data_IF_603524792572
#
_entry.id   IF_603524792572
#
_cell.length_a   1.000
_cell.length_b   1.000
_cell.length_c   1.000
_cell.angle_alpha   90.00
_cell.angle_beta   90.00
_cell.angle_gamma   90.00
#
_symmetry.space_group_name_H-M   'P 1'
#
loop_
_entity.id
_entity.type
_entity.pdbx_description
1 polymer ?
#
# COMPACT_ATOMS: atom_id res chain seq x y z
N UNK A 1 -21.40 -18.02 4.67
CA UNK A 1 -20.60 -17.16 3.67
C UNK A 1 -19.18 -18.12 4.16
N UNK A 2 -19.23 -18.76 5.40
CA UNK A 2 -17.61 -19.70 5.50
C UNK A 2 -17.60 -20.62 4.27
N UNK A 3 -18.49 -21.32 3.64
CA UNK A 3 -18.89 -22.60 2.98
C UNK A 3 -18.10 -21.87 1.48
N UNK A 4 -18.58 -21.09 0.72
CA UNK A 4 -17.92 -20.29 -0.38
C UNK A 4 -16.48 -19.90 -0.56
N UNK A 5 -15.63 -19.80 0.66
CA UNK A 5 -14.30 -19.71 1.05
C UNK A 5 -13.31 -20.71 1.47
N UNK A 6 -13.92 -22.14 1.39
CA UNK A 6 -13.30 -23.17 2.19
C UNK A 6 -12.18 -23.88 1.23
N UNK A 7 -11.41 -24.49 1.64
CA UNK A 7 -10.64 -24.83 0.91
C UNK A 7 -10.84 -26.25 -0.13
N UNK A 8 -12.29 -26.55 0.49
CA UNK A 8 -12.69 -27.74 -0.24
C UNK A 8 -13.23 -27.41 -2.19
N UNK A 9 -13.20 -26.16 -2.16
CA UNK A 9 -13.92 -26.01 -3.62
C UNK A 9 -12.39 -24.91 -3.78
N UNK A 10 -11.55 -25.41 -3.54
CA UNK A 10 -10.20 -25.16 -4.63
C UNK A 10 -9.62 -25.97 -5.15
N UNK A 11 -10.97 -27.44 -5.85
CA UNK A 11 -10.30 -27.99 -6.71
C UNK A 11 -11.24 -27.80 -7.86
N UNK A 12 -11.01 -27.43 -9.16
CA UNK A 12 -11.23 -27.02 -9.82
C UNK A 12 -12.14 -28.29 -10.86
N UNK A 13 -13.96 -28.42 -10.77
CA UNK A 13 -14.44 -29.61 -11.14
C UNK A 13 -13.96 -29.57 -12.86
N UNK A 14 -14.38 -30.65 -13.24
CA UNK A 14 -14.34 -31.31 -14.80
C UNK A 14 -14.47 -30.24 -16.12
N UNK A 15 -15.61 -29.41 -15.55
CA UNK A 15 -15.85 -28.30 -16.47
C UNK A 15 -15.61 -27.37 -16.48
N UNK A 16 -14.84 -26.95 -15.57
CA UNK A 16 -14.08 -25.95 -15.52
C UNK A 16 -13.31 -25.10 -16.35
N UNK A 17 -13.49 -23.97 -17.16
CA UNK A 17 -12.80 -23.60 -18.20
C UNK A 17 -11.56 -23.22 -17.60
N UNK A 18 -10.36 -23.24 -18.08
CA UNK A 18 -8.75 -23.22 -17.75
C UNK A 18 -9.06 -21.62 -18.50
N UNK A 19 -9.35 -21.24 -19.43
CA UNK A 19 -9.17 -19.76 -19.54
C UNK A 19 -9.56 -18.57 -19.10
N UNK A 20 -10.12 -19.18 -18.06
CA UNK A 20 -10.40 -17.83 -16.95
C UNK A 20 -8.72 -17.74 -15.97
N UNK A 21 -8.09 -18.72 -15.85
CA UNK A 21 -6.64 -18.54 -15.26
C UNK A 21 -5.89 -17.14 -15.95
N UNK A 22 -5.60 -17.35 -16.74
CA UNK A 22 -4.80 -15.70 -17.26
C UNK A 22 -5.88 -14.44 -17.13
N UNK A 23 -6.70 -14.36 -17.03
CA UNK A 23 -7.44 -13.15 -17.33
C UNK A 23 -6.92 -12.39 -15.59
N UNK A 24 -7.23 -13.63 -14.53
CA UNK A 24 -7.51 -13.49 -13.28
C UNK A 24 -5.66 -13.63 -12.65
N UNK A 25 -4.61 -13.93 -13.68
CA UNK A 25 -3.59 -13.69 -13.55
C UNK A 25 -3.18 -12.54 -13.62
N UNK A 26 -3.56 -11.97 -14.54
CA UNK A 26 -3.22 -10.51 -14.92
C UNK A 26 -4.00 -9.50 -13.80
N UNK A 27 -5.05 -9.54 -13.52
CA UNK A 27 -5.93 -8.78 -12.49
C UNK A 27 -5.22 -8.40 -11.63
N UNK A 28 -4.45 -9.77 -10.90
CA UNK A 28 -3.50 -9.46 -9.87
C UNK A 28 -2.41 -8.90 -9.80
N UNK A 29 -1.97 -9.19 -11.10
CA UNK A 29 -0.60 -8.45 -11.38
C UNK A 29 -0.47 -7.15 -11.65
N UNK A 30 -1.45 -6.86 -12.27
CA UNK A 30 -2.23 -4.92 -12.62
C UNK A 30 -2.32 -4.59 -10.94
N UNK A 31 -3.13 -5.12 -10.26
CA UNK A 31 -3.60 -4.42 -8.69
C UNK A 31 -1.83 -4.54 -8.26
N UNK A 32 -1.09 -5.27 -8.27
CA UNK A 32 0.65 -5.35 -7.65
C UNK A 32 1.13 -4.38 -8.50
N UNK A 33 1.23 -4.43 -9.87
CA UNK A 33 1.77 -3.24 -10.60
C UNK A 33 1.28 -1.62 -10.30
N UNK A 34 0.54 -1.81 -9.48
CA UNK A 34 0.07 -0.59 -9.12
C UNK A 34 0.59 1.03 -8.13
N UNK A 35 1.24 -0.53 -7.31
CA UNK A 35 2.26 0.24 -6.41
C UNK A 35 3.04 1.02 -6.47
N UNK A 36 3.69 0.89 -7.86
CA UNK A 36 4.58 1.59 -9.00
C UNK A 36 4.21 2.63 -9.10
N UNK A 37 2.73 3.10 -9.43
CA UNK A 37 2.33 4.30 -10.02
C UNK A 37 2.17 4.99 -8.72
N UNK A 38 2.22 5.10 -7.62
CA UNK A 38 2.36 6.22 -6.25
C UNK A 38 3.59 7.15 -6.30
N UNK A 39 4.85 6.84 -7.28
CA UNK A 39 5.62 7.52 -7.89
C UNK A 39 4.96 8.85 -8.44
N UNK A 40 4.39 8.78 -8.95
CA UNK A 40 3.74 9.65 -10.40
C UNK A 40 3.14 10.40 -9.45
N UNK A 41 2.38 10.46 -8.19
CA UNK A 41 1.58 11.08 -7.65
C UNK A 41 2.67 11.97 -6.31
N UNK A 42 4.21 12.01 -6.52
CA UNK A 42 5.21 12.31 -5.70
C UNK A 42 5.06 14.17 -5.78
N UNK A 43 5.16 14.35 -7.34
CA UNK A 43 4.94 15.64 -7.20
C UNK A 43 3.98 16.70 -6.75
N UNK A 44 2.08 16.00 -7.36
CA UNK A 44 0.98 17.07 -6.64
C UNK A 44 1.16 16.35 -5.32
N UNK A 45 1.40 15.65 -4.20
CA UNK A 45 1.54 15.58 -3.12
C UNK A 45 2.74 16.45 -2.29
N UNK A 46 3.68 16.54 -3.01
CA UNK A 46 4.40 17.86 -2.59
C UNK A 46 4.22 19.04 -2.68
N UNK A 47 2.88 19.14 -3.39
CA UNK A 47 2.45 20.78 -3.40
C UNK A 47 0.82 20.36 -3.13
N UNK A 48 0.69 19.26 -2.67
CA UNK A 48 -0.83 19.27 -1.77
C UNK A 48 -1.55 20.56 -1.16
N UNK A 49 -0.68 21.24 -0.32
CA UNK A 49 -0.90 22.51 0.25
C UNK A 49 -0.44 24.00 -0.66
N UNK A 50 -1.40 24.89 -1.18
CA UNK A 50 -1.59 25.93 -1.70
C UNK A 50 -1.40 27.08 -0.44
N UNK A 51 -0.76 28.02 0.04
CA UNK A 51 -0.90 29.23 0.71
C UNK A 51 -1.86 30.06 -0.28
N UNK A 52 -2.45 31.28 0.75
CA UNK A 52 -3.00 32.39 0.55
C UNK A 52 -2.94 32.87 -0.93
N UNK A 53 -1.78 33.06 -1.51
CA UNK A 53 -1.22 33.62 -2.83
C UNK A 53 -0.93 32.57 -3.87
N UNK A 54 -1.59 31.15 -4.07
CA UNK A 54 -1.77 30.30 -4.24
C UNK A 54 -0.36 29.72 -4.95
N UNK A 55 0.52 29.95 -4.39
CA UNK A 55 1.92 29.31 -4.29
C UNK A 55 2.12 28.27 -3.54
N UNK A 56 2.33 26.72 -3.86
CA UNK A 56 2.86 25.65 -3.23
C UNK A 56 3.94 26.67 -1.99
N UNK A 57 3.21 25.68 -0.27
CA UNK A 57 3.46 26.00 0.64
C UNK A 57 4.82 25.32 0.86
N UNK A 58 5.74 25.69 1.82
CA UNK A 58 6.98 25.19 1.59
C UNK A 58 7.27 23.73 2.05
N UNK A 59 8.15 22.89 1.53
CA UNK A 59 8.35 21.62 2.38
C UNK A 59 8.66 21.53 4.05
N UNK A 60 8.17 20.78 5.08
CA UNK A 60 8.39 20.79 5.89
C UNK A 60 10.10 20.40 6.47
N UNK A 61 10.86 20.22 5.41
CA UNK A 61 12.21 19.97 5.23
C UNK A 61 13.09 20.93 4.31
N UNK A 62 12.56 21.81 4.22
CA UNK A 62 13.16 22.87 3.17
C UNK A 62 14.81 23.43 3.41
N UNK A 63 15.72 22.74 2.42
CA UNK A 63 16.90 23.44 3.06
C UNK A 63 17.56 22.32 3.95
N UNK A 64 17.11 20.96 4.05
CA UNK A 64 17.79 20.09 4.83
C UNK A 64 18.65 19.08 4.16
N UNK A 65 20.33 19.07 4.24
CA UNK A 65 21.54 18.63 3.44
C UNK A 65 21.89 17.45 4.39
N UNK A 66 21.59 17.46 5.44
CA UNK A 66 21.90 16.35 6.40
C UNK A 66 20.75 15.03 6.56
N UNK A 67 20.85 14.31 6.75
CA UNK A 67 20.45 12.65 7.12
C UNK A 67 19.85 13.09 8.07
N UNK A 68 20.47 13.38 8.69
CA UNK A 68 19.11 14.02 10.31
C UNK A 68 18.47 15.07 10.53
N UNK A 69 18.35 15.88 9.95
CA UNK A 69 17.70 17.45 9.23
C UNK A 69 16.59 16.60 8.60
N UNK A 70 16.86 15.68 7.83
CA UNK A 70 15.57 15.36 6.81
C UNK A 70 14.65 14.34 7.87
N UNK A 71 15.19 13.90 8.66
CA UNK A 71 14.51 12.39 10.00
C UNK A 71 13.57 13.68 10.34
N UNK A 72 14.60 14.35 11.14
CA UNK A 72 13.68 15.60 12.12
C UNK A 72 12.38 16.17 10.92
N UNK A 73 12.79 16.66 10.09
CA UNK A 73 11.84 17.21 8.96
C UNK A 73 10.64 16.18 9.09
N UNK A 74 10.89 14.67 8.50
CA UNK A 74 9.75 13.78 8.44
C UNK A 74 9.41 13.73 9.91
N UNK A 75 9.85 13.73 10.47
CA UNK A 75 9.49 13.42 12.12
C UNK A 75 7.99 14.75 12.02
N UNK A 76 9.00 15.60 11.82
CA UNK A 76 7.36 16.79 11.71
C UNK A 76 6.28 16.44 11.01
N UNK A 77 6.74 16.59 9.66
CA UNK A 77 5.75 16.00 8.78
C UNK A 77 4.83 14.74 8.67
N UNK A 78 5.24 14.03 9.70
CA UNK A 78 4.03 12.95 9.85
C UNK A 78 2.56 13.71 10.47
N UNK A 79 2.77 14.72 11.37
CA UNK A 79 1.44 15.03 11.86
C UNK A 79 0.92 16.31 11.24
N UNK A 80 1.96 17.33 10.68
CA UNK A 80 2.07 18.52 10.39
C UNK A 80 1.10 19.06 9.11
N UNK A 81 0.17 19.91 9.59
CA UNK A 81 -1.01 20.36 8.34
C UNK A 81 0.04 21.51 8.07
N UNK A 82 0.73 22.11 8.12
CA UNK A 82 1.11 23.50 7.85
C UNK A 82 2.29 23.73 6.49
N UNK A 83 3.09 22.39 6.78
CA UNK A 83 4.18 22.53 5.21
C UNK A 83 3.59 21.16 4.20
N UNK A 84 4.66 21.31 3.10
CA UNK A 84 4.30 19.49 2.10
C UNK A 84 5.17 18.81 2.62
N UNK A 85 4.69 17.97 1.60
CA UNK A 85 6.03 16.65 1.91
C UNK A 85 6.87 16.79 1.12
N UNK A 86 8.19 16.31 1.51
CA UNK A 86 9.10 15.53 0.59
C UNK A 86 9.50 14.66 -0.13
N UNK A 87 9.85 14.19 -1.41
CA UNK A 87 9.89 13.48 -1.97
C UNK A 87 10.54 12.10 -0.90
N UNK A 88 11.51 12.44 -0.37
CA UNK A 88 12.12 11.54 0.98
C UNK A 88 11.46 10.99 1.63
N UNK A 89 10.32 11.93 2.34
CA UNK A 89 9.10 11.48 3.32
C UNK A 89 8.22 10.46 2.68
N UNK A 90 7.64 10.84 1.53
CA UNK A 90 6.87 10.13 0.43
C UNK A 90 7.49 8.56 0.39
N UNK A 91 8.77 8.41 0.21
CA UNK A 91 9.71 7.28 -0.15
C UNK A 91 9.58 6.73 0.99
N UNK A 92 9.45 7.11 2.09
CA UNK A 92 9.77 5.89 3.05
C UNK A 92 8.57 4.76 3.23
N UNK A 93 7.14 5.56 3.18
CA UNK A 93 6.08 4.79 2.24
C UNK A 93 6.20 3.35 1.56
N UNK A 94 6.89 3.82 0.40
CA UNK A 94 7.17 2.60 -0.77
C UNK A 94 8.28 2.24 0.17
N UNK A 95 9.51 2.21 0.98
CA UNK A 95 10.09 1.52 1.42
C UNK A 95 9.37 0.36 2.61
N UNK A 96 8.56 1.04 3.35
CA UNK A 96 7.73 0.12 4.56
C UNK A 96 7.02 -1.11 3.46
N UNK A 97 6.17 -0.75 2.50
CA UNK A 97 5.53 -1.64 1.69
C UNK A 97 6.32 -2.93 1.19
N UNK A 98 7.27 -2.71 0.70
CA UNK A 98 8.32 -3.55 -0.42
C UNK A 98 8.98 -4.33 1.34
N UNK A 99 9.19 -4.03 1.81
CA UNK A 99 10.26 -4.55 3.20
C UNK A 99 8.79 -5.57 3.86
N UNK A 100 7.25 -4.83 4.28
CA UNK A 100 6.31 -5.49 4.80
C UNK A 100 5.67 -6.37 3.97
N UNK A 101 5.67 -6.05 2.23
CA UNK A 101 5.32 -7.23 1.27
C UNK A 101 6.13 -8.98 1.56
N UNK A 102 7.43 -8.38 1.64
CA UNK A 102 8.55 -9.28 1.47
C UNK A 102 8.72 -10.42 3.10
N UNK A 103 8.35 -9.75 4.18
CA UNK A 103 7.88 -10.27 5.77
C UNK A 103 6.87 -11.00 5.57
N UNK A 104 5.84 -10.47 5.03
CA UNK A 104 4.82 -10.96 5.05
C UNK A 104 4.64 -12.13 4.03
N UNK A 105 4.66 -11.98 3.31
CA UNK A 105 5.02 -12.98 2.58
C UNK A 105 5.75 -14.45 3.33
N UNK A 106 7.15 -14.29 4.19
CA UNK A 106 7.89 -15.27 4.49
C UNK A 106 6.97 -15.44 5.61
N UNK A 107 6.28 -15.01 6.44
CA UNK A 107 5.45 -15.08 7.81
C UNK A 107 4.28 -16.04 7.76
N UNK A 108 3.39 -15.74 7.00
CA UNK A 108 2.22 -15.97 6.90
C UNK A 108 1.72 -17.42 5.69
N UNK A 109 2.67 -18.10 5.40
CA UNK A 109 2.74 -18.96 4.05
C UNK A 109 2.45 -20.28 4.65
N UNK A 110 2.62 -20.82 6.14
CA UNK A 110 2.55 -21.61 7.03
C UNK A 110 0.37 -21.50 7.58
N UNK A 111 0.01 -20.21 7.25
CA UNK A 111 -1.22 -19.94 7.47
C UNK A 111 -1.90 -20.04 6.54
N UNK A 112 -1.24 -19.60 5.19
CA UNK A 112 -2.05 -19.80 3.67
C UNK A 112 -2.25 -21.27 3.72
N UNK A 113 -1.17 -22.38 3.64
CA UNK A 113 -1.89 -23.72 3.52
C UNK A 113 -2.83 -24.33 4.28
N UNK A 114 -3.14 -23.81 5.34
CA UNK A 114 -3.85 -24.16 6.31
C UNK A 114 -5.35 -23.34 6.00
N UNK A 115 -5.39 -22.16 6.12
CA UNK A 115 -6.76 -21.67 5.96
C UNK A 115 -6.85 -21.39 4.33
N UNK A 116 -6.48 -21.64 3.23
CA UNK A 116 -6.46 -22.10 1.77
C UNK A 116 -6.50 -20.35 1.16
N UNK A 117 -6.32 -20.51 -0.23
CA UNK A 117 -5.92 -19.01 -1.29
C UNK A 117 -7.35 -18.16 -1.42
N UNK A 118 -8.24 -19.05 -1.11
CA UNK A 118 -9.03 -18.08 -1.52
C UNK A 118 -9.80 -16.94 -0.28
N UNK A 119 -9.22 -17.36 1.10
CA UNK A 119 -9.05 -16.79 2.35
C UNK A 119 -7.99 -16.01 2.16
N UNK A 120 -6.94 -16.11 1.68
CA UNK A 120 -5.83 -15.21 2.00
C UNK A 120 -5.99 -14.27 0.96
N UNK A 121 -6.71 -14.47 -0.60
CA UNK A 121 -6.66 -13.60 -1.54
C UNK A 121 -8.00 -12.27 -1.61
N UNK A 122 -9.03 -13.01 -0.05
CA UNK A 122 -9.89 -12.08 0.19
C UNK A 122 -9.19 -10.92 1.14
N UNK A 123 -8.61 -11.33 2.34
CA UNK A 123 -8.01 -10.75 2.69
C UNK A 123 -6.74 -10.02 2.43
N UNK A 124 -6.48 -10.41 1.56
CA UNK A 124 -5.74 -9.36 0.90
C UNK A 124 -6.03 -8.36 0.07
N UNK A 125 -7.20 -8.39 -0.55
CA UNK A 125 -7.79 -7.35 -1.05
C UNK A 125 -8.64 -6.35 -0.14
N UNK A 126 -8.76 -6.96 0.93
CA UNK A 126 -9.76 -6.20 2.01
C UNK A 126 -8.46 -4.97 2.51
N UNK A 127 -7.01 -5.57 2.78
CA UNK A 127 -6.13 -5.18 3.18
C UNK A 127 -5.30 -4.25 2.28
N UNK A 128 -5.30 -4.28 1.18
CA UNK A 128 -4.87 -3.14 -0.20
C UNK A 128 -5.95 -2.27 -0.21
N UNK A 129 -7.33 -2.23 -0.45
CA UNK A 129 -8.59 -1.41 -1.11
C UNK A 129 -8.35 -0.58 0.77
N UNK A 130 -8.17 -1.41 1.55
CA UNK A 130 -8.71 -0.76 3.05
C UNK A 130 -7.29 0.13 3.34
N UNK A 131 -6.73 -0.17 3.12
CA UNK A 131 -5.18 0.60 3.25
C UNK A 131 -4.76 1.97 2.07
N UNK A 132 -5.07 1.61 0.98
CA UNK A 132 -5.83 2.96 0.14
C UNK A 132 -6.67 3.50 0.59
N UNK A 133 -7.89 3.22 0.95
CA UNK A 133 -8.71 4.27 1.72
C UNK A 133 -8.26 5.10 3.05
N UNK A 134 -7.15 4.20 3.81
CA UNK A 134 -6.66 4.66 4.55
C UNK A 134 -5.60 5.95 4.45
N UNK A 135 -4.95 5.37 3.30
CA UNK A 135 -3.86 6.56 2.37
C UNK A 135 -4.65 7.96 1.66
N UNK A 136 -5.84 7.29 1.42
CA UNK A 136 -6.83 8.53 0.61
C UNK A 136 -7.23 10.01 1.63
N UNK A 137 -7.72 9.03 2.85
CA UNK A 137 -7.98 9.87 4.12
C UNK A 137 -6.89 10.97 4.44
N UNK A 138 -5.66 9.86 4.86
CA UNK A 138 -4.51 10.92 5.15
C UNK A 138 -3.92 11.67 4.33
N UNK A 139 -3.61 11.43 2.67
CA UNK A 139 -3.89 12.92 2.38
C UNK A 139 -4.79 14.11 2.18
N UNK A 140 -6.16 13.34 2.43
CA UNK A 140 -7.32 14.73 2.33
C UNK A 140 -7.24 15.08 4.22
N UNK A 141 -6.45 14.87 5.02
CA UNK A 141 -6.13 15.30 6.21
C UNK A 141 -5.00 15.67 6.54
N UNK A 142 -4.55 15.66 4.95
CA UNK A 142 -2.79 16.58 5.14
C UNK A 142 -2.14 15.64 6.35
N UNK A 143 -1.70 14.14 7.10
CA UNK A 143 -1.69 13.40 7.91
C UNK A 143 -0.71 12.39 7.15
N UNK A 144 0.62 12.34 7.02
CA UNK A 144 2.03 10.89 6.39
C UNK A 144 1.41 10.04 6.84
N UNK A 145 1.70 10.18 8.37
CA UNK A 145 1.40 9.08 9.22
C UNK A 145 0.16 7.33 8.60
N UNK A 146 -0.84 8.31 8.29
CA UNK A 146 -1.92 7.29 7.68
C UNK A 146 -1.68 6.84 6.61
N UNK A 147 -0.59 7.66 5.80
CA UNK A 147 -0.25 7.08 4.28
C UNK A 147 0.46 5.63 4.68
N UNK A 148 1.74 6.26 5.56
CA UNK A 148 2.35 5.34 6.26
C UNK A 148 1.58 4.03 7.09
N UNK A 149 0.82 3.99 7.40
CA UNK A 149 0.16 2.86 7.89
C UNK A 149 -0.61 2.16 7.02
N UNK A 150 -1.70 3.03 6.50
CA UNK A 150 -2.51 2.53 5.34
C UNK A 150 -2.00 1.66 3.90
N UNK A 151 -0.97 2.41 3.20
CA UNK A 151 -0.32 1.85 2.26
C UNK A 151 0.70 0.90 2.20
N UNK A 152 1.61 1.59 3.19
CA UNK A 152 2.45 0.98 3.53
C UNK A 152 2.64 0.26 4.51
N UNK A 153 2.08 -0.33 5.48
CA UNK A 153 2.22 -1.31 6.25
C UNK A 153 0.97 -2.08 6.13
N UNK A 154 -0.33 -1.69 6.09
CA UNK A 154 -1.37 -2.73 6.03
C UNK A 154 -2.07 -3.22 4.22
N UNK A 155 -1.12 -2.30 3.26
CA UNK A 155 -1.66 -2.48 1.72
C UNK A 155 -0.11 -3.53 1.95
N UNK A 156 0.65 -3.34 2.47
CA UNK A 156 2.16 -3.99 2.26
C UNK A 156 2.01 -5.90 2.84
N UNK A 157 1.28 -5.87 3.96
CA UNK A 157 0.81 -7.11 4.65
C UNK A 157 -0.22 -7.61 3.46
N UNK A 158 -1.08 -7.01 3.39
CA UNK A 158 -2.25 -7.26 2.26
C UNK A 158 -1.78 -7.84 1.01
N UNK A 159 -0.98 -7.32 0.52
CA UNK A 159 -0.45 -8.04 -1.25
C UNK A 159 0.65 -8.80 -0.73
N UNK A 160 1.29 -9.27 0.15
CA UNK A 160 2.30 -9.45 0.42
C UNK A 160 1.50 -11.35 0.53
N UNK A 161 0.42 -11.46 1.60
CA UNK A 161 -0.58 -12.31 1.93
C UNK A 161 -1.36 -12.80 -0.15
N UNK A 162 -1.30 -12.07 -1.03
CA UNK A 162 -2.20 -12.16 -1.74
C UNK A 162 -0.78 -12.83 -3.14
N UNK A 163 0.39 -12.24 -2.66
CA UNK A 163 1.31 -12.49 -3.84
C UNK A 163 1.74 -14.02 -3.60
N UNK A 164 1.66 -14.93 -2.11
CA UNK A 164 1.97 -15.96 -2.12
C UNK A 164 0.65 -17.25 -2.48
N UNK A 165 -0.51 -16.56 -2.53
CA UNK A 165 -1.64 -17.46 -3.17
C UNK A 165 -1.72 -17.64 -4.75
N UNK A 166 -1.73 -18.90 -4.92
CA UNK A 166 -1.52 -19.68 -5.87
C UNK A 166 -3.34 -19.00 -6.83
#
# INVERSE_FOLDING_TARGET
MAIFLSKEHITASANFNRWLVPPAALAVHLSIGMAYGFSVFWKPLGNALLGEDGKPLAACAAGATTFGEKLAGTLRALTATDCNWTQFDLGWMYTLFFVLLGCSAAVWGSWLERSGPRKAGLVSALCWCGGLLISAFGIYSHQLWMMWLGSGVIGGIGLGLGYISP
#
